data_IF_321304354978
#
_entry.id   IF_321304354978
#
_cell.length_a   1.000
_cell.length_b   1.000
_cell.length_c   1.000
_cell.angle_alpha   90.00
_cell.angle_beta   90.00
_cell.angle_gamma   90.00
#
_symmetry.space_group_name_H-M   'P 1'
#
loop_
_entity.id
_entity.type
_entity.pdbx_description
1 polymer ?
#
# COMPACT_ATOMS: atom_id res chain seq x y z
N UNK A 1 6.94 -73.57 -19.77
CA UNK A 1 6.53 -72.58 -19.26
C UNK A 1 6.71 -71.40 -19.89
N UNK A 2 5.18 -70.49 -19.91
CA UNK A 2 5.45 -69.35 -20.56
C UNK A 2 5.58 -68.19 -19.68
N UNK A 3 6.00 -67.32 -19.35
CA UNK A 3 6.29 -66.13 -18.55
C UNK A 3 5.90 -65.12 -19.35
N UNK A 4 4.96 -64.05 -19.69
CA UNK A 4 3.92 -63.19 -20.06
C UNK A 4 4.82 -61.83 -19.06
N UNK A 5 5.65 -61.63 -20.09
CA UNK A 5 6.21 -59.96 -19.68
C UNK A 5 4.86 -59.06 -19.67
N UNK A 6 4.24 -58.52 -19.29
CA UNK A 6 3.51 -57.36 -18.93
C UNK A 6 4.37 -56.27 -18.40
N UNK A 7 5.02 -55.20 -19.37
CA UNK A 7 4.88 -54.05 -19.61
C UNK A 7 3.93 -53.26 -19.30
N UNK A 8 4.08 -52.40 -17.38
CA UNK A 8 3.44 -51.74 -17.67
C UNK A 8 3.89 -50.74 -17.49
N UNK A 9 3.59 -49.99 -18.33
CA UNK A 9 3.94 -48.26 -18.96
C UNK A 9 2.87 -47.53 -17.82
N UNK A 10 3.71 -46.98 -16.86
CA UNK A 10 3.23 -45.77 -15.85
C UNK A 10 3.29 -44.48 -16.99
N UNK A 11 2.50 -43.92 -17.01
CA UNK A 11 1.92 -42.75 -17.71
C UNK A 11 2.53 -42.00 -16.38
N UNK A 12 3.73 -40.96 -16.10
CA UNK A 12 4.04 -40.34 -15.25
C UNK A 12 3.41 -39.27 -16.00
N UNK A 13 1.89 -38.65 -15.17
CA UNK A 13 1.53 -36.99 -15.40
C UNK A 13 2.91 -35.91 -14.74
N UNK A 14 3.54 -35.93 -15.88
CA UNK A 14 4.63 -34.28 -15.33
C UNK A 14 3.47 -33.05 -14.81
N UNK A 15 3.18 -33.35 -13.05
CA UNK A 15 2.74 -32.18 -12.86
C UNK A 15 4.13 -30.84 -12.88
N UNK A 16 3.98 -30.26 -13.87
CA UNK A 16 4.51 -29.26 -13.96
C UNK A 16 4.32 -28.34 -13.38
N UNK A 17 4.23 -27.79 -12.19
CA UNK A 17 3.89 -26.89 -11.22
C UNK A 17 3.81 -25.33 -12.74
N UNK A 18 2.59 -25.60 -13.09
CA UNK A 18 2.37 -24.15 -13.73
C UNK A 18 2.69 -23.03 -12.37
N UNK A 19 3.62 -22.32 -12.77
CA UNK A 19 3.65 -21.04 -12.49
C UNK A 19 2.62 -20.39 -11.81
N UNK A 20 1.82 -20.04 -11.32
CA UNK A 20 0.70 -19.05 -10.30
C UNK A 20 0.97 -18.28 -11.03
N UNK A 21 0.05 -18.12 -12.23
CA UNK A 21 -0.10 -16.70 -13.01
C UNK A 21 -0.35 -15.15 -12.23
N UNK A 22 -0.74 -15.40 -11.33
CA UNK A 22 -0.43 -13.96 -10.28
C UNK A 22 0.93 -13.79 -10.02
N UNK A 23 2.00 -14.67 -9.46
CA UNK A 23 3.68 -15.31 -9.05
C UNK A 23 3.99 -13.96 -10.53
N UNK A 24 3.47 -15.09 -11.64
CA UNK A 24 4.41 -14.49 -13.09
C UNK A 24 4.26 -12.96 -13.42
N UNK A 25 3.14 -12.71 -13.14
CA UNK A 25 2.33 -11.32 -13.52
C UNK A 25 3.30 -10.08 -12.37
N UNK A 26 3.47 -10.69 -11.42
CA UNK A 26 3.80 -9.93 -9.98
C UNK A 26 5.89 -9.94 -10.59
N UNK A 27 6.54 -10.69 -11.01
CA UNK A 27 7.56 -10.70 -11.16
C UNK A 27 8.31 -10.36 -12.70
N UNK A 28 7.14 -10.46 -13.66
CA UNK A 28 7.49 -9.18 -15.03
C UNK A 28 6.95 -8.06 -15.03
N UNK A 29 5.56 -7.95 -14.06
CA UNK A 29 5.57 -6.20 -14.05
C UNK A 29 5.52 -5.86 -13.56
N UNK A 30 5.95 -6.08 -11.94
CA UNK A 30 5.72 -5.19 -10.86
C UNK A 30 7.37 -5.12 -10.45
N UNK A 31 7.83 -6.31 -9.97
CA UNK A 31 9.39 -6.63 -9.63
C UNK A 31 10.44 -5.29 -9.86
N UNK A 32 10.44 -4.62 -11.08
CA UNK A 32 11.32 -3.88 -11.92
C UNK A 32 11.07 -2.69 -10.48
N UNK A 33 9.96 -2.29 -10.28
CA UNK A 33 9.67 -0.94 -9.24
C UNK A 33 9.16 -1.06 -7.96
N UNK A 34 8.61 -2.32 -7.20
CA UNK A 34 8.47 -3.03 -6.11
C UNK A 34 9.08 -4.23 -5.64
N UNK A 35 9.20 -3.84 -4.19
CA UNK A 35 9.76 -5.40 -3.70
C UNK A 35 8.83 -6.32 -3.02
N UNK A 36 8.86 -7.11 -3.74
CA UNK A 36 7.99 -8.79 -3.57
C UNK A 36 8.38 -9.34 -2.11
N UNK A 37 10.01 -9.79 -2.30
CA UNK A 37 10.57 -10.11 -1.21
C UNK A 37 11.13 -8.87 0.08
N UNK A 38 11.16 -9.21 1.10
CA UNK A 38 11.71 -8.53 2.43
C UNK A 38 13.24 -8.98 2.48
N UNK A 39 13.42 -8.47 3.23
CA UNK A 39 13.22 -6.82 4.18
C UNK A 39 13.41 -5.95 3.46
N UNK A 40 12.51 -4.61 4.43
CA UNK A 40 12.75 -3.66 3.98
C UNK A 40 13.67 -2.75 3.79
N UNK A 41 14.10 -1.56 3.04
CA UNK A 41 15.10 -1.04 3.05
C UNK A 41 15.71 -1.01 4.16
N UNK A 42 16.92 -1.10 4.68
CA UNK A 42 17.64 -0.83 5.64
C UNK A 42 18.87 0.28 5.74
N UNK A 43 18.70 0.48 4.79
CA UNK A 43 19.97 1.93 4.65
C UNK A 43 18.79 3.12 3.77
N UNK A 44 19.41 4.24 4.34
CA UNK A 44 18.39 5.20 3.14
C UNK A 44 18.87 5.38 1.87
N UNK A 45 19.99 5.25 1.41
CA UNK A 45 20.54 5.02 -0.07
C UNK A 45 19.48 3.83 -0.68
N UNK A 46 19.36 2.58 -0.12
CA UNK A 46 18.35 2.14 -0.19
C UNK A 46 17.37 1.67 -0.86
N UNK A 47 16.62 2.75 0.66
CA UNK A 47 15.21 3.75 -0.29
C UNK A 47 14.90 4.50 -1.14
N UNK A 48 16.22 5.28 -1.00
CA UNK A 48 16.44 6.67 -2.02
C UNK A 48 16.49 6.06 -3.56
N UNK A 49 16.94 4.00 -3.72
CA UNK A 49 17.19 3.84 -5.34
C UNK A 49 15.48 3.07 -5.58
N UNK A 50 14.48 3.11 -4.54
CA UNK A 50 13.16 2.55 -4.49
C UNK A 50 12.06 3.36 -5.86
N UNK A 51 11.39 2.41 -6.42
CA UNK A 51 11.11 3.45 -7.75
C UNK A 51 9.63 3.42 -6.75
N UNK A 52 9.18 2.33 -5.74
CA UNK A 52 8.20 1.84 -4.92
C UNK A 52 7.89 1.58 -4.14
N UNK A 53 6.79 1.73 -3.35
CA UNK A 53 6.52 1.20 -2.26
C UNK A 53 6.88 -0.73 -1.72
N UNK A 54 6.95 -1.56 -1.48
CA UNK A 54 7.41 -2.48 -1.08
C UNK A 54 5.93 -3.40 -0.46
N UNK A 55 6.16 -4.53 -1.05
CA UNK A 55 4.78 -5.46 -1.47
C UNK A 55 4.90 -6.60 -0.45
N UNK A 56 5.57 -7.13 -0.45
CA UNK A 56 5.88 -8.38 0.73
C UNK A 56 4.68 -8.64 1.60
N UNK A 57 4.17 -8.09 1.84
CA UNK A 57 3.37 -7.76 2.93
C UNK A 57 1.76 -7.21 2.45
N UNK A 58 1.44 -7.46 1.35
CA UNK A 58 0.45 -6.57 0.78
C UNK A 58 -1.04 -6.99 1.19
N UNK A 59 -1.13 -8.73 1.17
CA UNK A 59 -2.28 -9.25 1.89
C UNK A 59 -2.89 -8.72 3.47
N UNK A 60 -1.46 -8.43 4.07
CA UNK A 60 -1.85 -7.60 5.15
C UNK A 60 -2.15 -6.10 5.08
N UNK A 61 -1.65 -5.35 3.96
CA UNK A 61 -1.98 -4.06 4.22
C UNK A 61 -3.33 -3.41 3.35
N UNK A 62 -3.75 -4.03 2.42
CA UNK A 62 -4.44 -3.73 1.53
C UNK A 62 -6.01 -4.04 1.43
N UNK A 63 -6.78 -4.00 1.61
CA UNK A 63 -8.17 -4.47 0.83
C UNK A 63 -8.55 -5.21 -0.47
N UNK A 64 -8.62 -5.84 0.07
CA UNK A 64 -8.74 -6.42 -1.99
C UNK A 64 -9.71 -6.05 -2.74
N UNK A 65 -10.70 -5.66 -2.42
CA UNK A 65 -11.93 -5.21 -3.66
C UNK A 65 -10.97 -3.75 -4.05
N UNK A 66 -10.44 -2.84 -3.34
CA UNK A 66 -9.66 -1.79 -3.84
C UNK A 66 -8.81 -2.10 -4.45
N UNK A 67 -7.73 -2.56 -3.98
CA UNK A 67 -6.79 -3.40 -5.02
C UNK A 67 -7.10 -3.75 -6.56
N UNK A 68 -7.79 -4.36 -6.18
CA UNK A 68 -8.55 -5.14 -7.89
C UNK A 68 -9.08 -4.16 -8.71
N UNK A 69 -9.68 -3.02 -8.06
CA UNK A 69 -10.36 -2.00 -8.94
C UNK A 69 -9.14 -1.06 -9.11
N UNK A 70 -8.32 -0.61 -8.06
CA UNK A 70 -7.09 0.46 -8.54
C UNK A 70 -5.96 -0.14 -9.67
N UNK A 71 -5.81 -1.77 -9.80
CA UNK A 71 -5.46 -1.94 -10.78
C UNK A 71 -5.56 -1.88 -12.10
N UNK A 72 -7.09 -2.02 -12.52
CA UNK A 72 -7.83 -1.34 -13.65
C UNK A 72 -7.50 0.08 -14.27
N UNK A 73 -7.57 0.90 -12.56
CA UNK A 73 -7.73 1.83 -13.21
C UNK A 73 -6.65 2.85 -12.18
N UNK A 74 -5.45 2.46 -12.01
CA UNK A 74 -4.50 3.24 -11.03
C UNK A 74 -4.65 4.74 -11.27
N UNK A 75 -4.65 5.46 -10.10
CA UNK A 75 -4.88 7.00 -9.76
C UNK A 75 -3.14 7.43 -9.25
N UNK A 76 -2.67 8.93 -8.93
CA UNK A 76 -1.78 9.34 -8.12
C UNK A 76 -2.36 9.19 -6.88
N UNK A 77 -1.74 8.16 -5.92
CA UNK A 77 -1.93 8.44 -4.29
C UNK A 77 -0.56 9.37 -3.27
N UNK A 78 -0.02 9.94 -4.07
CA UNK A 78 1.39 10.69 -3.28
C UNK A 78 1.29 12.02 -4.58
N UNK A 79 1.42 13.39 -4.48
CA UNK A 79 0.95 14.23 -5.72
C UNK A 79 2.60 14.41 -6.10
N UNK A 80 3.64 14.24 -5.13
CA UNK A 80 4.45 14.02 -4.97
C UNK A 80 5.09 13.19 -6.00
N UNK A 81 5.08 12.35 -5.67
CA UNK A 81 5.45 10.95 -6.18
C UNK A 81 6.23 10.24 -4.68
N UNK A 82 6.82 8.99 -5.45
CA UNK A 82 7.43 8.10 -3.83
C UNK A 82 8.70 9.07 -3.34
N UNK A 83 9.25 9.38 -4.13
CA UNK A 83 10.77 10.12 -3.51
C UNK A 83 10.01 11.90 -3.62
N UNK A 84 9.61 12.64 -3.28
CA UNK A 84 9.15 13.62 -3.18
C UNK A 84 10.07 14.95 -3.64
N UNK A 85 11.52 14.84 -2.68
CA UNK A 85 12.13 15.83 -3.20
C UNK A 85 12.82 15.57 -5.04
N UNK A 86 12.53 14.50 -5.63
CA UNK A 86 13.07 13.95 -6.83
C UNK A 86 11.78 14.90 -8.03
N UNK A 87 11.25 15.28 -7.64
CA UNK A 87 9.60 15.91 -8.16
C UNK A 87 9.37 17.23 -7.95
N UNK A 88 10.02 17.67 -7.49
CA UNK A 88 10.09 19.52 -7.01
C UNK A 88 10.83 20.40 -7.91
N UNK A 89 10.37 21.29 -8.12
CA UNK A 89 10.97 22.72 -8.85
C UNK A 89 10.66 23.96 -8.18
N UNK A 90 11.57 25.01 -8.29
CA UNK A 90 11.55 26.06 -7.51
C UNK A 90 10.01 26.84 -8.34
N UNK A 91 9.17 27.43 -7.25
CA UNK A 91 8.08 27.91 -7.36
C UNK A 91 7.96 29.41 -7.23
N UNK A 92 7.30 30.41 -7.58
CA UNK A 92 7.20 32.00 -7.32
C UNK A 92 6.67 32.51 -6.06
N UNK A 93 5.85 31.46 -4.86
CA UNK A 93 5.59 31.65 -3.37
C UNK A 93 6.28 30.51 -2.56
N UNK A 94 6.44 29.40 -3.29
CA UNK A 94 7.02 28.18 -2.84
C UNK A 94 7.25 26.95 -3.76
N UNK A 95 7.99 25.68 -3.30
CA UNK A 95 8.23 24.83 -4.60
C UNK A 95 7.13 24.14 -4.80
N UNK A 96 6.82 23.80 -5.71
CA UNK A 96 6.04 23.13 -6.77
C UNK A 96 6.63 22.01 -7.23
N UNK A 97 5.35 21.12 -6.97
CA UNK A 97 5.37 19.95 -7.87
C UNK A 97 5.52 19.76 -9.41
N UNK A 98 6.81 19.03 -9.69
CA UNK A 98 7.12 19.16 -11.29
C UNK A 98 6.67 17.90 -11.86
N UNK A 99 5.44 18.49 -12.36
CA UNK A 99 4.29 17.16 -12.92
C UNK A 99 4.76 16.61 -13.84
N UNK A 100 5.85 16.94 -14.51
CA UNK A 100 6.65 16.35 -16.05
C UNK A 100 7.71 15.29 -15.55
N UNK A 101 8.12 15.10 -14.60
CA UNK A 101 8.89 13.97 -13.67
C UNK A 101 8.94 12.81 -13.53
N UNK A 102 6.86 12.90 -12.79
CA UNK A 102 5.81 12.00 -12.49
C UNK A 102 5.96 10.97 -13.25
N UNK A 103 5.89 9.56 -13.49
CA UNK A 103 5.71 8.01 -13.79
C UNK A 103 4.31 7.87 -13.55
N UNK A 104 3.68 7.88 -14.33
CA UNK A 104 2.17 7.24 -13.75
C UNK A 104 2.05 5.29 -13.84
N UNK A 105 1.41 4.84 -12.33
CA UNK A 105 1.17 3.94 -12.86
C UNK A 105 0.81 2.88 -13.77
N UNK A 106 1.67 1.48 -14.34
CA UNK A 106 0.67 0.82 -15.54
C UNK A 106 -0.56 0.28 -15.07
N UNK A 107 -1.69 0.42 -15.94
CA UNK A 107 -3.06 -0.38 -15.64
C UNK A 107 -3.13 -1.98 -16.18
N UNK A 108 -3.74 -2.79 -15.93
CA UNK A 108 -3.82 -4.35 -16.10
C UNK A 108 -5.00 -4.73 -16.70
N UNK A 109 -5.00 -5.34 -17.44
CA UNK A 109 -6.62 -6.19 -18.05
C UNK A 109 -6.99 -6.74 -16.75
N UNK A 110 -8.34 -6.62 -16.86
CA UNK A 110 -9.62 -7.63 -15.81
C UNK A 110 -8.52 -8.57 -15.23
N UNK A 111 -8.49 -9.56 -16.16
CA UNK A 111 -7.63 -10.77 -15.89
C UNK A 111 -6.19 -10.35 -15.31
N UNK A 112 -5.62 -9.82 -15.78
CA UNK A 112 -4.37 -9.42 -15.01
C UNK A 112 -4.21 -8.89 -13.38
N UNK A 113 -5.35 -8.33 -13.50
CA UNK A 113 -5.38 -7.41 -12.24
C UNK A 113 -6.32 -8.44 -10.72
N UNK A 114 -6.74 -9.24 -11.17
CA UNK A 114 -7.87 -10.46 -10.35
C UNK A 114 -6.63 -11.13 -10.07
N UNK A 115 -5.52 -11.59 -11.04
CA UNK A 115 -4.71 -12.47 -10.56
C UNK A 115 -3.43 -12.14 -9.90
N UNK A 116 -3.05 -10.85 -10.27
CA UNK A 116 -2.20 -10.04 -9.31
C UNK A 116 -2.60 -9.60 -7.87
N UNK A 117 -4.15 -9.41 -8.08
CA UNK A 117 -4.35 -9.19 -7.00
C UNK A 117 -4.72 -10.45 -5.66
N UNK A 118 -5.09 -11.59 -6.09
CA UNK A 118 -4.91 -12.95 -5.93
C UNK A 118 -3.41 -13.10 -4.94
N UNK A 119 -2.45 -13.06 -5.77
CA UNK A 119 -1.19 -13.37 -5.58
C UNK A 119 -0.22 -12.63 -4.46
N UNK A 120 -0.92 -11.08 -4.62
CA UNK A 120 -0.76 -10.13 -3.34
C UNK A 120 -1.17 -10.26 -2.14
N UNK A 121 -2.60 -10.75 -2.31
CA UNK A 121 -3.28 -11.14 -1.25
C UNK A 121 -2.91 -12.28 -0.29
N UNK A 122 -2.24 -13.05 -0.84
CA UNK A 122 -1.18 -14.07 -0.30
C UNK A 122 -0.30 -13.70 0.69
N UNK A 123 0.44 -12.72 0.10
CA UNK A 123 1.71 -11.91 1.30
C UNK A 123 1.53 -11.16 2.56
N UNK A 124 1.41 -12.08 3.53
CA UNK A 124 1.17 -11.44 4.60
C UNK A 124 2.02 -10.72 5.36
N UNK A 125 1.70 -10.34 6.62
CA UNK A 125 2.69 -9.84 7.51
C UNK A 125 2.82 -10.88 8.51
N UNK A 126 3.89 -10.88 9.81
CA UNK A 126 3.62 -11.94 11.14
C UNK A 126 2.19 -11.47 11.67
N UNK A 127 2.37 -12.33 12.88
CA UNK A 127 0.85 -11.44 13.12
C UNK A 127 1.98 -10.70 14.37
N UNK A 128 2.97 -10.82 14.97
CA UNK A 128 3.41 -9.60 15.70
C UNK A 128 3.80 -8.21 15.57
N UNK A 129 3.75 -7.77 13.76
CA UNK A 129 3.41 -6.64 12.98
C UNK A 129 2.15 -6.15 12.84
N UNK A 130 1.19 -7.02 12.36
CA UNK A 130 -0.40 -6.80 12.71
C UNK A 130 -1.16 -8.14 13.32
N UNK A 131 -2.01 -7.48 14.16
CA UNK A 131 -3.28 -8.25 14.55
C UNK A 131 -4.75 -8.09 14.29
N UNK A 132 -5.22 -9.05 14.55
CA UNK A 132 -6.59 -8.92 13.65
C UNK A 132 -7.40 -8.43 15.03
N UNK A 133 -7.77 -7.34 14.63
CA UNK A 133 -9.28 -7.09 15.68
C UNK A 133 -8.59 -5.63 16.36
N UNK A 134 -7.35 -5.34 15.95
CA UNK A 134 -6.19 -4.02 16.97
C UNK A 134 -7.32 -3.11 16.53
N UNK A 135 -8.15 -2.54 15.50
CA UNK A 135 -8.66 -1.21 15.21
C UNK A 135 -10.04 -2.06 15.94
N UNK A 136 -10.83 -0.84 16.88
CA UNK A 136 -11.74 -1.23 17.87
C UNK A 136 -13.17 -0.93 17.37
N UNK A 137 -13.31 -0.04 16.39
CA UNK A 137 -13.89 0.41 15.44
C UNK A 137 -14.86 1.81 16.37
N UNK A 138 -15.66 2.07 15.99
CA UNK A 138 -16.52 2.96 16.30
C UNK A 138 -16.38 4.47 15.13
N UNK A 139 -16.79 5.67 15.60
CA UNK A 139 -17.37 6.93 14.97
C UNK A 139 -16.77 8.51 15.66
N UNK A 140 -15.78 9.18 14.70
CA UNK A 140 -15.78 10.76 15.27
C UNK A 140 -16.65 11.53 14.33
N UNK A 141 -16.47 12.62 14.78
CA UNK A 141 -16.91 14.35 14.34
C UNK A 141 -15.77 14.63 13.23
N UNK A 142 -16.07 14.59 11.78
CA UNK A 142 -15.11 15.32 11.01
C UNK A 142 -14.07 16.10 11.43
N UNK A 143 -14.88 17.38 12.15
CA UNK A 143 -14.04 18.69 12.68
C UNK A 143 -13.34 18.36 14.14
N UNK A 144 -13.53 17.46 14.54
CA UNK A 144 -12.70 16.87 15.92
C UNK A 144 -11.54 15.80 15.46
N UNK A 145 -12.31 14.71 14.33
CA UNK A 145 -11.09 13.98 13.36
C UNK A 145 -9.91 14.90 12.91
N UNK A 146 -10.08 15.71 12.16
CA UNK A 146 -9.43 16.93 11.49
C UNK A 146 -8.69 17.23 12.46
N UNK A 147 -8.79 18.10 14.17
CA UNK A 147 -7.74 18.40 15.31
C UNK A 147 -7.75 17.64 15.79
N UNK A 148 -7.78 16.26 15.95
CA UNK A 148 -6.56 15.07 16.24
C UNK A 148 -5.87 14.63 14.77
N UNK A 149 -6.35 14.91 13.59
CA UNK A 149 -4.86 14.58 12.31
C UNK A 149 -4.18 15.72 12.61
N UNK A 150 -4.35 17.41 12.34
CA UNK A 150 -3.54 18.14 12.44
C UNK A 150 -3.16 19.03 13.67
N UNK A 151 -3.96 19.39 14.48
CA UNK A 151 -3.33 20.03 16.00
C UNK A 151 -2.75 19.78 16.54
N UNK A 152 -3.81 18.58 16.81
CA UNK A 152 -2.65 17.58 18.49
C UNK A 152 -1.49 16.59 17.53
N UNK A 153 -1.41 15.73 16.21
CA UNK A 153 -0.53 15.38 15.56
C UNK A 153 0.18 15.71 14.60
N UNK A 154 -0.32 16.71 14.13
CA UNK A 154 0.55 17.77 12.46
C UNK A 154 0.37 16.86 11.68
N UNK A 155 -0.31 15.62 11.25
CA UNK A 155 -0.17 14.98 10.18
C UNK A 155 -0.62 15.53 8.99
N UNK A 156 -1.10 16.82 9.09
CA UNK A 156 -1.65 17.56 7.95
C UNK A 156 -0.73 18.15 7.01
N UNK A 157 1.04 18.33 7.85
CA UNK A 157 1.70 19.44 7.06
C UNK A 157 2.69 18.05 6.14
N UNK A 158 2.38 17.02 6.41
CA UNK A 158 2.46 15.96 4.84
C UNK A 158 1.49 15.53 4.47
N UNK A 159 0.18 14.95 4.69
CA UNK A 159 -0.86 14.82 4.00
C UNK A 159 -2.12 15.79 3.46
N UNK A 160 -2.41 15.17 2.44
CA UNK A 160 -3.77 15.73 2.14
C UNK A 160 -4.98 14.55 2.46
N UNK A 161 -6.26 15.44 3.12
CA UNK A 161 -7.36 14.95 3.71
C UNK A 161 -8.09 15.63 2.66
N UNK A 162 -8.41 16.65 1.88
CA UNK A 162 -9.17 16.51 0.89
C UNK A 162 -8.61 16.84 -0.47
N UNK A 163 -8.71 16.84 -1.97
CA UNK A 163 -8.88 17.25 -2.79
C UNK A 163 -7.53 18.40 -2.88
N UNK A 164 -6.28 18.93 -2.93
CA UNK A 164 -5.77 19.73 -3.38
C UNK A 164 -5.60 20.54 -1.45
N UNK A 165 -6.27 20.44 -0.79
CA UNK A 165 -5.86 20.39 1.00
C UNK A 165 -5.13 19.84 1.71
N UNK A 166 -4.24 20.35 2.09
CA UNK A 166 -2.86 19.52 3.15
C UNK A 166 -1.74 19.62 2.72
N UNK A 167 -0.65 18.71 3.42
CA UNK A 167 0.67 18.37 2.54
C UNK A 167 0.86 17.83 1.67
N UNK A 168 1.88 17.72 0.72
CA UNK A 168 1.93 17.24 -0.98
C UNK A 168 3.30 16.02 -0.75
N UNK A 169 3.69 16.02 0.69
CA UNK A 169 5.22 15.29 0.39
C UNK A 169 4.66 13.68 0.72
N UNK A 170 3.38 13.76 1.78
CA UNK A 170 2.84 12.53 1.99
C UNK A 170 2.15 12.20 1.05
N UNK A 171 1.39 10.43 1.47
CA UNK A 171 0.18 10.43 0.10
C UNK A 171 -1.04 11.39 0.90
N UNK A 172 -2.55 11.30 -0.34
CA UNK A 172 -3.66 11.18 0.57
C UNK A 172 -4.10 10.53 1.06
N UNK A 173 -4.87 10.64 2.08
CA UNK A 173 -5.30 9.85 3.32
C UNK A 173 -7.05 10.40 2.99
N UNK A 174 -7.53 11.00 2.63
CA UNK A 174 -8.65 10.96 2.03
C UNK A 174 -9.73 9.90 1.49
N UNK A 175 -8.53 9.23 0.75
CA UNK A 175 -9.33 7.53 0.26
C UNK A 175 -8.83 6.83 1.05
N UNK A 176 -7.73 6.77 2.17
CA UNK A 176 -7.06 5.79 2.76
C UNK A 176 -7.49 4.50 2.91
N UNK A 177 -8.81 5.07 3.69
CA UNK A 177 -9.54 3.51 4.63
C UNK A 177 -10.13 2.80 3.16
N UNK A 178 -10.25 3.16 2.18
CA UNK A 178 -10.71 2.37 1.49
C UNK A 178 -9.79 1.34 0.89
N UNK A 179 -8.00 2.04 0.55
CA UNK A 179 -7.27 1.25 0.27
C UNK A 179 -6.61 0.06 1.38
N UNK A 180 -6.61 0.62 2.73
CA UNK A 180 -5.83 -0.06 3.83
C UNK A 180 -7.09 -1.07 4.71
N UNK A 181 -6.48 -1.43 5.05
CA UNK A 181 -7.11 -2.52 6.39
C UNK A 181 -7.27 -1.21 7.75
N UNK A 182 -7.94 -1.72 8.20
CA UNK A 182 -8.24 -0.68 9.62
C UNK A 182 -6.88 -1.47 10.41
N UNK A 183 -7.33 -2.46 10.66
CA UNK A 183 -5.84 -3.48 11.76
C UNK A 183 -4.26 -2.97 11.12
N UNK A 184 -4.20 -2.94 10.03
CA UNK A 184 -3.31 -2.43 9.52
C UNK A 184 -2.69 -0.57 9.57
N UNK A 185 -3.72 -0.11 9.38
CA UNK A 185 -3.68 1.60 10.01
C UNK A 185 -3.23 1.68 11.36
N UNK A 186 -3.96 1.10 12.25
CA UNK A 186 -3.33 0.97 13.45
C UNK A 186 -2.43 0.72 14.09
N UNK A 187 -1.81 -0.33 13.19
CA UNK A 187 -0.02 -0.96 13.19
C UNK A 187 0.61 0.24 12.76
N UNK A 188 0.30 0.48 11.42
CA UNK A 188 1.51 1.34 10.38
C UNK A 188 1.49 2.87 11.66
N UNK A 189 0.29 3.33 11.86
CA UNK A 189 0.42 4.66 12.65
C UNK A 189 1.25 4.50 14.12
N UNK A 190 0.90 3.71 14.51
CA UNK A 190 1.71 3.34 15.85
C UNK A 190 3.27 2.76 15.93
N UNK A 191 3.76 2.49 14.88
CA UNK A 191 4.88 2.42 14.89
C UNK A 191 5.58 2.00 13.33
N UNK A 192 5.25 3.42 12.50
CA UNK A 192 6.10 3.19 11.20
C UNK A 192 7.33 2.40 10.58
N UNK A 193 7.70 2.40 11.38
CA UNK A 193 10.07 2.32 12.21
C UNK A 193 9.90 0.74 11.73
N UNK A 194 8.84 -0.23 12.35
CA UNK A 194 8.82 -1.72 12.51
C UNK A 194 7.95 -2.04 11.10
N UNK A 195 7.28 -1.42 10.10
CA UNK A 195 7.33 -1.93 8.85
C UNK A 195 8.43 -1.67 8.11
N UNK A 196 8.99 -0.49 8.06
CA UNK A 196 10.27 -0.24 6.94
C UNK A 196 10.97 1.05 8.01
N UNK A 197 12.52 0.11 8.91
CA UNK A 197 13.61 0.77 9.33
C UNK A 197 13.69 2.23 8.61
N UNK A 198 13.69 2.62 7.54
CA UNK A 198 13.72 4.13 6.93
C UNK A 198 12.31 4.73 6.48
N UNK A 199 11.18 4.22 6.86
CA UNK A 199 10.07 4.51 6.55
C UNK A 199 10.06 6.19 6.82
N UNK A 200 9.60 6.98 5.49
CA UNK A 200 9.89 8.82 5.80
C UNK A 200 8.60 9.07 6.71
N UNK A 201 7.64 8.33 7.16
CA UNK A 201 6.85 8.66 8.08
C UNK A 201 7.23 8.63 9.18
N UNK A 202 7.15 9.81 10.20
CA UNK A 202 8.13 9.64 11.40
C UNK A 202 6.88 8.81 12.34
N UNK A 203 7.54 8.12 13.59
CA UNK A 203 7.15 7.76 14.98
C UNK A 203 6.94 8.83 15.90
N UNK A 204 5.25 9.36 15.55
CA UNK A 204 5.02 10.57 16.26
C UNK A 204 4.65 9.96 18.01
N UNK A 205 4.51 8.75 18.21
CA UNK A 205 4.34 8.30 19.74
C UNK A 205 3.18 8.33 19.88
N UNK A 206 2.18 8.10 19.22
CA UNK A 206 0.34 8.51 18.90
C UNK A 206 0.04 7.54 19.96
N UNK A 207 -0.40 8.03 21.10
CA UNK A 207 -1.32 7.51 21.97
C UNK A 207 -2.33 6.39 21.71
N UNK A 208 -2.41 5.64 21.90
CA UNK A 208 -3.12 4.32 22.06
C UNK A 208 -4.48 4.58 21.21
N UNK A 209 -5.26 5.50 22.42
CA UNK A 209 -6.23 6.10 22.04
C UNK A 209 -6.85 7.33 21.01
N UNK A 210 -5.76 8.04 20.73
CA UNK A 210 -5.69 8.82 19.29
C UNK A 210 -5.62 7.95 18.28
N UNK A 211 -4.67 6.97 17.82
CA UNK A 211 -4.63 6.15 16.99
C UNK A 211 -5.64 5.51 16.69
N UNK A 212 -7.04 5.61 18.04
CA UNK A 212 -8.19 4.68 17.28
C UNK A 212 -8.79 5.40 16.37
N UNK A 213 -8.59 6.83 16.95
CA UNK A 213 -9.65 8.14 16.50
C UNK A 213 -8.86 8.74 15.32
N UNK A 214 -7.84 8.58 14.92
CA UNK A 214 -6.98 8.92 13.64
C UNK A 214 -7.74 7.72 12.80
N UNK A 215 -7.93 6.87 12.60
CA UNK A 215 -8.32 5.26 11.82
C UNK A 215 -9.82 5.65 11.31
N UNK A 216 -10.59 6.57 12.67
CA UNK A 216 -12.04 6.65 12.64
C UNK A 216 -12.10 7.69 11.50
N UNK A 217 -11.22 8.94 11.92
CA UNK A 217 -11.66 9.55 10.92
C UNK A 217 -11.19 9.44 9.50
N UNK A 218 -10.08 8.80 9.22
CA UNK A 218 -9.86 7.74 8.15
C UNK A 218 -10.81 7.27 7.20
N UNK A 219 -11.65 7.05 7.94
CA UNK A 219 -12.28 6.47 7.33
C UNK A 219 -13.95 7.32 7.07
N UNK A 220 -14.25 8.33 7.84
CA UNK A 220 -15.10 9.30 7.68
C UNK A 220 -14.77 10.08 6.79
N UNK A 221 -13.55 10.26 6.33
CA UNK A 221 -13.47 11.28 5.04
C UNK A 221 -13.39 10.28 4.15
N UNK A 222 -12.97 9.35 3.65
CA UNK A 222 -13.23 7.85 2.84
C UNK A 222 -14.74 7.71 2.46
N UNK A 223 -15.74 8.17 3.10
CA UNK A 223 -17.26 8.15 2.75
C UNK A 223 -17.85 9.81 2.35
N UNK A 224 -16.98 10.68 2.51
CA UNK A 224 -16.83 11.93 1.58
C UNK A 224 -17.39 12.13 0.31
N UNK A 225 -16.88 10.81 -0.23
CA UNK A 225 -17.34 10.52 -2.25
C UNK A 225 -16.23 11.27 -2.38
N UNK A 226 -15.21 11.81 -2.45
CA UNK A 226 -13.71 12.36 -2.93
C UNK A 226 -13.55 11.89 -4.91
N UNK A 227 -13.72 10.34 -4.93
CA UNK A 227 -13.33 9.64 -6.35
C UNK A 227 -14.59 10.49 -7.26
N UNK A 228 -15.64 11.33 -7.25
CA UNK A 228 -16.60 11.72 -8.09
C UNK A 228 -16.74 13.45 -8.16
N UNK A 229 -15.38 13.82 -7.56
CA UNK A 229 -15.40 15.85 -7.17
C UNK A 229 -14.09 15.50 -8.01
#
# INVERSE_FOLDING_TARGET
>A
MKYLLLSLAALLASSAVLADEGEAILEEQCASCHALKGPAAQTVEELWQRKGPDLFYAGSKYNREWLEKWLLKPRRLRPAGYHYMQHIKPGKKRDMIDVSTLQPHPSLSAKAAREATEALMKLKAPASLVSAGAFKGGSISISFGEMVFDKFNGCMACHQIEPDYGGLSGPEVYTVAKRYQADYLVSFISDPQAWNPKAPMPNKHVAAANIQKLVQYLQALAKENWDEK
#
